data_IF_155190457341
#
_entry.id   IF_155190457341
#
_cell.length_a   1.000
_cell.length_b   1.000
_cell.length_c   1.000
_cell.angle_alpha   90.00
_cell.angle_beta   90.00
_cell.angle_gamma   90.00
#
_symmetry.space_group_name_H-M   'P 1'
#
loop_
_entity.id
_entity.type
_entity.pdbx_description
1 polymer ?
#
# COMPACT_ATOMS: atom_id res chain seq x y z
N UNK A 1 -11.36 10.89 3.06
CA UNK A 1 -11.66 9.75 2.20
C UNK A 1 -13.04 9.69 2.68
N UNK A 2 -13.83 9.21 1.99
CA UNK A 2 -15.49 8.22 2.90
C UNK A 2 -14.63 7.12 3.27
N UNK A 3 -15.72 7.13 4.15
CA UNK A 3 -15.28 5.90 5.19
C UNK A 3 -15.05 4.09 4.76
N UNK A 4 -16.70 4.15 3.82
CA UNK A 4 -17.44 3.16 3.90
C UNK A 4 -15.92 2.72 2.43
N UNK A 5 -15.16 3.58 1.45
CA UNK A 5 -14.15 3.25 0.71
C UNK A 5 -13.24 2.57 1.22
N UNK A 6 -12.61 3.63 2.28
CA UNK A 6 -11.53 3.57 3.00
C UNK A 6 -11.41 2.05 3.84
N UNK A 7 -12.83 1.23 4.44
CA UNK A 7 -12.93 0.15 4.88
C UNK A 7 -12.92 -0.59 3.53
N UNK A 8 -13.54 -0.83 2.77
CA UNK A 8 -13.42 -1.50 1.47
C UNK A 8 -11.62 -1.68 1.45
N UNK A 9 -11.27 -0.78 1.15
CA UNK A 9 -9.63 -0.68 0.93
C UNK A 9 -8.92 -1.24 1.65
N UNK A 10 -8.77 -1.26 2.81
CA UNK A 10 -8.26 -2.20 3.86
C UNK A 10 -8.28 -3.28 4.07
N UNK A 11 -9.94 -3.89 3.55
CA UNK A 11 -10.23 -5.30 3.75
C UNK A 11 -9.74 -5.81 2.25
N UNK A 12 -9.55 -5.12 1.14
CA UNK A 12 -8.72 -5.59 0.25
C UNK A 12 -6.92 -5.85 0.53
N UNK A 13 -6.66 -4.97 1.11
CA UNK A 13 -5.41 -5.17 1.40
C UNK A 13 -4.70 -6.09 2.67
N UNK A 14 -6.16 -6.71 3.34
CA UNK A 14 -5.93 -7.78 4.27
C UNK A 14 -6.26 -8.94 3.48
N UNK A 15 -6.38 -9.04 2.68
CA UNK A 15 -6.69 -10.10 1.51
C UNK A 15 -5.83 -10.51 0.42
N UNK A 16 -5.23 -9.24 -0.02
CA UNK A 16 -4.49 -9.58 -1.32
C UNK A 16 -3.11 -9.97 -0.88
N UNK A 17 -2.83 -10.75 -2.08
CA UNK A 17 -1.34 -11.33 -2.08
C UNK A 17 -0.50 -10.90 -2.82
N UNK A 18 -0.65 -9.64 -3.63
CA UNK A 18 0.22 -9.00 -4.65
C UNK A 18 -0.43 -7.18 -4.15
N UNK A 19 0.58 -5.95 -4.07
CA UNK A 19 -0.09 -5.26 -3.73
C UNK A 19 0.89 -4.43 -5.19
N UNK A 20 0.19 -3.31 -6.02
CA UNK A 20 0.85 -2.91 -7.04
C UNK A 20 0.96 -1.16 -6.41
N UNK A 21 1.64 -0.11 -6.28
CA UNK A 21 1.78 1.12 -6.33
C UNK A 21 2.29 1.84 -6.89
N UNK A 22 1.58 2.55 -7.70
CA UNK A 22 1.98 3.70 -9.19
C UNK A 22 2.19 5.20 -8.69
N UNK A 23 2.67 5.40 -9.16
CA UNK A 23 3.25 6.95 -9.06
C UNK A 23 2.17 7.75 -8.01
N UNK A 24 2.58 7.32 -6.57
CA UNK A 24 2.60 7.70 -5.06
C UNK A 24 3.94 7.82 -4.10
N UNK A 25 3.44 8.99 -3.64
CA UNK A 25 5.05 8.55 -2.43
C UNK A 25 4.89 8.13 -1.49
N UNK A 26 3.83 7.95 -0.90
CA UNK A 26 2.93 7.33 0.45
C UNK A 26 3.52 7.44 1.47
N UNK A 27 3.38 9.32 1.42
CA UNK A 27 3.54 10.05 2.79
C UNK A 27 1.91 10.06 3.23
N UNK A 28 1.12 10.19 2.81
CA UNK A 28 -0.52 10.60 3.34
C UNK A 28 -1.28 9.21 3.74
N UNK A 29 -1.19 9.17 4.93
CA UNK A 29 -2.62 8.60 5.83
C UNK A 29 -3.85 9.33 6.08
N UNK A 30 -4.76 8.12 5.41
CA UNK A 30 -4.73 6.61 6.14
C UNK A 30 -4.15 5.80 4.69
N UNK A 31 -3.85 6.57 3.37
CA UNK A 31 -3.73 5.61 2.26
C UNK A 31 -2.49 5.19 1.86
N UNK A 32 -1.53 5.53 2.44
CA UNK A 32 0.12 4.78 2.69
C UNK A 32 0.23 3.94 3.46
N UNK A 33 -1.20 3.65 4.39
CA UNK A 33 -1.11 2.29 5.16
C UNK A 33 -1.91 1.19 4.49
N UNK A 34 -2.56 1.30 3.31
CA UNK A 34 -2.98 0.39 3.07
C UNK A 34 -2.29 -0.41 1.84
N UNK A 35 -0.94 -0.26 1.29
CA UNK A 35 0.21 -0.89 1.13
C UNK A 35 1.05 -1.60 2.02
N UNK A 36 1.26 -0.79 2.79
CA UNK A 36 1.86 -1.00 4.30
C UNK A 36 1.35 -2.24 4.68
N UNK A 37 -0.24 -2.40 4.60
CA UNK A 37 -0.72 -3.50 5.86
C UNK A 37 -0.22 -4.99 5.04
N UNK A 38 -0.45 -4.81 3.29
CA UNK A 38 -0.20 -5.71 2.28
C UNK A 38 1.41 -6.55 2.66
N UNK A 39 2.27 -5.58 2.53
CA UNK A 39 3.97 -5.74 2.97
C UNK A 39 4.18 -6.07 4.94
N UNK A 40 3.51 -5.74 5.22
CA UNK A 40 3.32 -6.15 6.72
C UNK A 40 2.95 -7.71 6.76
N UNK A 41 1.80 -8.07 6.62
CA UNK A 41 1.91 -9.19 5.94
C UNK A 41 2.68 -10.28 5.28
N UNK A 42 4.16 -9.94 4.83
CA UNK A 42 4.92 -10.65 3.93
C UNK A 42 4.30 -11.19 2.47
N UNK A 43 3.11 -10.04 2.29
CA UNK A 43 2.66 -10.35 0.60
C UNK A 43 2.98 -9.52 0.12
N UNK A 44 3.22 -9.64 -1.47
CA UNK A 44 4.00 -8.74 -2.66
C UNK A 44 4.22 -7.17 -2.66
N UNK A 45 5.28 -6.54 -2.51
CA UNK A 45 4.60 -4.88 -2.62
C UNK A 45 5.88 -4.91 -3.87
N UNK A 46 5.15 -4.40 -5.04
CA UNK A 46 5.59 -3.44 -5.49
C UNK A 46 5.41 -2.23 -5.73
N UNK A 47 6.64 -1.74 -6.27
CA UNK A 47 6.15 0.05 -6.42
C UNK A 47 7.27 0.53 -7.53
N UNK A 48 6.11 0.74 -8.47
CA UNK A 48 6.79 1.78 -9.46
C UNK A 48 6.60 3.47 -9.23
N UNK A 49 7.56 3.91 -8.95
CA UNK A 49 7.60 5.59 -9.13
C UNK A 49 9.00 5.97 -8.96
N UNK A 50 9.09 7.37 -9.61
CA UNK A 50 10.40 7.76 -10.01
C UNK A 50 11.15 7.94 -8.79
N UNK A 51 10.40 8.44 -7.36
CA UNK A 51 11.33 8.65 -6.15
C UNK A 51 11.33 7.46 -5.47
N UNK A 52 12.02 7.50 -4.33
CA UNK A 52 12.25 6.57 -3.32
C UNK A 52 10.47 7.14 -2.39
N UNK A 53 10.22 6.18 -1.76
CA UNK A 53 9.02 5.86 -1.10
C UNK A 53 9.28 5.01 0.17
N UNK A 54 8.39 5.66 1.68
CA UNK A 54 8.56 5.13 3.00
C UNK A 54 8.86 3.03 3.06
N UNK A 55 8.27 2.98 2.10
CA UNK A 55 7.75 1.30 2.10
C UNK A 55 9.06 0.92 0.77
N UNK A 56 9.91 2.08 0.30
CA UNK A 56 11.13 1.30 -0.72
C UNK A 56 11.79 -0.07 -0.03
N UNK A 57 12.00 -0.16 1.05
CA UNK A 57 12.94 -1.11 1.47
C UNK A 57 11.77 -2.37 1.96
N UNK A 58 10.77 -2.00 1.72
CA UNK A 58 9.87 -3.59 2.11
C UNK A 58 9.16 -3.72 0.78
N UNK A 59 9.42 -3.30 -0.77
CA UNK A 59 8.84 -3.91 -1.84
C UNK A 59 10.10 -4.73 -2.15
N UNK A 60 9.73 -5.89 -2.92
CA UNK A 60 10.05 -7.22 -3.10
C UNK A 60 9.69 -7.30 -4.89
#
# INVERSE_FOLDING_TARGET
LPAEELDKAFTHAQNADLCLVLGSSLTVTPAADIPRTVAERKKKLVIGNLQRTPLYSMAT
#
